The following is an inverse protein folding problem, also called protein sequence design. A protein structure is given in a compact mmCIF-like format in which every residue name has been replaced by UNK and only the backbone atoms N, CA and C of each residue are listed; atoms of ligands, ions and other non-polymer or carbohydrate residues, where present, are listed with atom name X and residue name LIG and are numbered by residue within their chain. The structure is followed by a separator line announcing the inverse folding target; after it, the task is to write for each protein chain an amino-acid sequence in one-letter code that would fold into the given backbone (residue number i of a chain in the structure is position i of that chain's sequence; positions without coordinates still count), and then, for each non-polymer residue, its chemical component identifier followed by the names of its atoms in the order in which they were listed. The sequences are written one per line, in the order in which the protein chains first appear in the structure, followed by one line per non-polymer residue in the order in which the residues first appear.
data_IF_214162143609
#
_entry.id   IF_214162143609
#
_cell.length_a   1.000
_cell.length_b   1.000
_cell.length_c   1.000
_cell.angle_alpha   90.00
_cell.angle_beta   90.00
_cell.angle_gamma   90.00
#
_symmetry.space_group_name_H-M   'P 1'
#
loop_
_entity.id
_entity.type
_entity.pdbx_description
1 polymer ?
#
# COMPACT_ATOMS: atom_id res chain seq x y z
N UNK A 1 20.23 -25.93 18.96
CA UNK A 1 21.00 -26.17 17.03
C UNK A 1 19.05 -26.12 16.60
N UNK A 2 18.75 -25.27 16.35
CA UNK A 2 17.44 -24.69 15.57
C UNK A 2 17.18 -23.19 15.06
N UNK A 3 18.14 -22.61 15.27
CA UNK A 3 18.45 -20.94 14.71
C UNK A 3 17.85 -20.30 13.24
N UNK A 4 16.50 -20.88 13.08
CA UNK A 4 15.86 -20.53 11.28
C UNK A 4 14.75 -21.15 10.86
N UNK A 5 13.85 -20.97 12.03
CA UNK A 5 12.43 -21.01 11.43
C UNK A 5 11.44 -19.54 11.44
N UNK A 6 11.81 -18.67 11.69
CA UNK A 6 11.80 -16.85 11.39
C UNK A 6 12.50 -16.64 10.69
N UNK A 7 12.99 -16.33 9.83
CA UNK A 7 13.65 -15.80 8.49
C UNK A 7 12.06 -14.20 8.12
N UNK A 8 12.35 -14.09 9.33
CA UNK A 8 11.12 -12.83 9.45
C UNK A 8 11.82 -11.71 8.45
N UNK A 9 11.07 -11.24 7.33
CA UNK A 9 10.82 -10.11 7.32
C UNK A 9 11.63 -8.64 7.09
N UNK A 10 13.30 -8.90 6.61
CA UNK A 10 14.22 -8.11 6.43
C UNK A 10 14.19 -7.46 5.27
N UNK A 11 12.82 -7.12 4.84
CA UNK A 11 12.36 -5.97 4.28
C UNK A 11 11.89 -4.94 4.88
N UNK A 12 12.14 -4.75 6.02
CA UNK A 12 11.54 -3.82 7.21
C UNK A 12 12.44 -2.69 7.02
N UNK A 13 14.12 -2.20 5.93
CA UNK A 13 14.71 -1.05 6.43
C UNK A 13 14.43 -0.23 4.87
N UNK A 14 13.60 -0.51 4.25
CA UNK A 14 13.59 0.51 2.92
C UNK A 14 12.69 1.89 3.49
N UNK A 15 11.59 1.46 3.77
CA UNK A 15 10.39 2.32 4.15
C UNK A 15 10.76 3.73 5.46
N UNK A 16 11.92 4.00 6.06
CA UNK A 16 11.88 4.29 7.63
C UNK A 16 12.87 5.68 7.19
N UNK A 17 13.35 6.29 5.61
CA UNK A 17 13.37 7.30 5.70
C UNK A 17 12.25 8.28 4.60
N UNK A 18 12.08 9.48 4.98
CA UNK A 18 11.22 10.59 4.06
C UNK A 18 9.56 9.83 4.10
N UNK A 19 9.31 9.47 5.59
CA UNK A 19 7.92 8.75 4.85
C UNK A 19 6.89 9.77 5.20
N UNK A 20 6.12 9.68 4.04
CA UNK A 20 4.80 10.21 3.49
C UNK A 20 3.62 9.64 3.71
N UNK A 21 2.58 9.74 3.70
CA UNK A 21 0.94 8.99 3.40
C UNK A 21 0.62 10.06 2.18
N UNK A 22 -0.07 9.36 1.62
CA UNK A 22 -1.13 9.44 1.13
C UNK A 22 -2.21 8.96 0.19
N UNK A 23 -2.63 9.09 -1.06
CA UNK A 23 -4.08 8.22 -1.85
C UNK A 23 -3.55 7.90 -2.52
N UNK A 24 -3.96 6.08 -2.71
CA UNK A 24 -4.00 5.76 -4.45
C UNK A 24 -4.72 4.90 -4.91
N UNK A 25 -5.43 4.76 -6.20
CA UNK A 25 -6.62 3.64 -6.29
C UNK A 25 -5.78 2.77 -6.87
N UNK A 26 -6.43 1.33 -6.29
CA UNK A 26 -6.03 0.08 -6.87
C UNK A 26 -6.26 -0.16 -8.52
N UNK A 27 -5.16 0.03 -9.13
CA UNK A 27 -5.99 -0.10 -10.76
C UNK A 27 -5.74 -1.51 -11.23
N UNK A 28 -4.94 -2.45 -10.40
CA UNK A 28 -4.87 -3.95 -10.78
C UNK A 28 -4.37 -4.91 -9.82
N UNK A 29 -4.52 -6.19 -9.50
CA UNK A 29 -4.24 -7.13 -8.52
C UNK A 29 -4.04 -8.25 -9.35
N UNK A 30 -3.19 -8.73 -9.14
CA UNK A 30 -2.34 -9.85 -9.51
C UNK A 30 -2.02 -10.71 -8.31
N UNK A 31 -2.37 -11.99 -8.51
CA UNK A 31 -1.82 -13.11 -7.84
C UNK A 31 0.01 -13.58 -8.02
N UNK A 32 0.36 -13.11 -7.20
CA UNK A 32 2.36 -12.89 -6.97
C UNK A 32 2.61 -14.43 -6.94
N UNK A 33 1.59 -15.55 -6.86
CA UNK A 33 2.44 -16.95 -6.51
C UNK A 33 1.30 -17.44 -5.25
N UNK A 34 1.73 -18.36 -4.43
CA UNK A 34 0.53 -19.05 -3.44
C UNK A 34 0.19 -18.46 -2.30
N UNK A 35 1.15 -17.22 -2.05
CA UNK A 35 1.20 -16.52 -1.00
C UNK A 35 0.66 -14.91 -0.57
N UNK A 36 0.43 -14.44 -1.92
CA UNK A 36 0.70 -12.90 -1.82
C UNK A 36 -0.32 -12.48 -3.04
N UNK A 37 -0.61 -11.37 -3.15
CA UNK A 37 -1.43 -10.16 -4.46
C UNK A 37 -0.22 -8.78 -4.22
N UNK A 38 -0.26 -8.85 -5.55
CA UNK A 38 0.27 -7.61 -6.14
C UNK A 38 -0.54 -6.57 -6.22
N UNK A 39 -0.62 -5.40 -5.40
CA UNK A 39 -1.60 -4.28 -6.13
C UNK A 39 -0.89 -3.41 -6.82
N UNK A 40 -1.20 -3.05 -8.10
CA UNK A 40 -0.64 -1.78 -8.54
C UNK A 40 -1.03 -0.50 -8.58
N UNK A 41 -0.68 0.62 -8.33
CA UNK A 41 -1.43 1.73 -8.55
C UNK A 41 -0.18 3.28 -8.62
N UNK A 42 -0.64 3.85 -8.77
CA UNK A 42 -0.20 5.51 -9.06
C UNK A 42 0.17 6.60 -7.76
N UNK A 43 1.32 7.04 -7.77
CA UNK A 43 1.29 7.85 -6.73
C UNK A 43 2.18 8.65 -7.83
N UNK A 44 1.29 10.19 -7.46
CA UNK A 44 2.02 11.56 -8.42
C UNK A 44 2.27 11.24 -9.79
N UNK A 45 1.24 10.22 -10.28
CA UNK A 45 1.68 9.86 -11.75
C UNK A 45 2.80 8.72 -12.15
N UNK A 46 3.67 8.19 -10.66
CA UNK A 46 4.37 7.39 -11.22
C UNK A 46 3.71 6.08 -10.85
N UNK A 47 3.77 4.81 -11.84
CA UNK A 47 3.51 3.63 -11.22
C UNK A 47 4.21 2.98 -10.21
N UNK A 48 3.61 2.44 -9.48
CA UNK A 48 3.85 1.81 -7.90
C UNK A 48 3.28 0.19 -7.42
N UNK A 49 4.13 -0.65 -7.18
CA UNK A 49 3.37 -1.77 -6.91
C UNK A 49 3.45 -2.05 -5.51
N UNK A 50 2.59 -3.10 -4.65
CA UNK A 50 2.54 -3.37 -2.92
C UNK A 50 2.11 -4.74 -3.10
N UNK A 51 3.33 -5.53 -2.09
CA UNK A 51 2.67 -6.94 -2.21
C UNK A 51 1.89 -6.90 -0.82
N UNK A 52 0.91 -7.87 -1.05
CA UNK A 52 -0.32 -7.54 0.53
C UNK A 52 -0.32 -9.25 0.54
N UNK A 53 -1.53 -8.99 1.86
CA UNK A 53 -2.40 -10.40 2.19
C UNK A 53 -2.77 -11.39 0.69
N UNK A 54 -2.96 -12.06 0.50
CA UNK A 54 -3.66 -12.90 -0.96
C UNK A 54 -5.20 -12.25 -0.94
N UNK A 55 -5.59 -11.61 -1.91
CA UNK A 55 -7.09 -10.99 -2.35
C UNK A 55 -7.27 -11.57 -3.08
N UNK A 56 -8.11 -12.91 -3.02
CA UNK A 56 -8.92 -14.19 -4.26
C UNK A 56 -9.18 -13.33 -4.96
N UNK A 57 -10.44 -14.00 -5.93
CA UNK A 57 -10.83 -13.67 -7.02
C UNK A 57 -12.52 -12.91 -6.57
N UNK A 58 -13.07 -13.59 -5.78
CA UNK A 58 -14.38 -12.85 -5.11
C UNK A 58 -14.02 -11.67 -4.01
N UNK A 59 -12.62 -11.46 -3.60
CA UNK A 59 -12.58 -10.33 -3.09
C UNK A 59 -12.31 -9.04 -3.56
N UNK A 60 -11.52 -9.47 -4.83
CA UNK A 60 -11.00 -8.33 -5.76
C UNK A 60 -12.39 -7.30 -5.82
N UNK A 61 -13.20 -7.57 -6.00
CA UNK A 61 -14.33 -6.36 -5.85
C UNK A 61 -14.44 -5.42 -4.98
N UNK A 62 -13.91 -5.84 -3.83
CA UNK A 62 -13.89 -4.76 -2.76
C UNK A 62 -12.47 -4.18 -2.57
N UNK A 63 -11.62 -4.20 -3.73
CA UNK A 63 -10.05 -3.63 -3.58
C UNK A 63 -9.94 -2.90 -4.89
N UNK A 64 -10.29 -3.58 -5.83
CA UNK A 64 -9.90 -3.18 -7.38
C UNK A 64 -10.94 -2.14 -7.49
N UNK A 65 -10.28 -0.41 -7.94
CA UNK A 65 -10.70 0.89 -8.26
C UNK A 65 -11.33 1.30 -7.33
N UNK A 66 -11.23 1.07 -5.56
CA UNK A 66 -10.82 1.69 -4.80
C UNK A 66 -9.72 2.29 -4.19
N UNK A 67 -9.91 3.94 -3.56
CA UNK A 67 -9.23 4.33 -2.94
C UNK A 67 -8.91 3.39 -1.44
N UNK A 68 -6.97 3.36 -1.13
CA UNK A 68 -6.79 3.38 -0.10
C UNK A 68 -5.45 4.06 0.27
N UNK A 69 -5.14 4.15 1.50
CA UNK A 69 -3.95 4.80 2.41
C UNK A 69 -2.98 3.99 1.62
N UNK A 70 -1.59 4.51 0.98
CA UNK A 70 -0.29 4.49 0.75
C UNK A 70 0.49 5.26 1.77
N UNK A 71 1.26 3.96 2.70
CA UNK A 71 2.83 4.94 2.67
C UNK A 71 3.97 4.58 1.85
N UNK A 72 4.89 6.32 1.66
CA UNK A 72 5.86 5.97 0.93
C UNK A 72 6.67 6.92 0.97
N UNK A 73 8.03 6.39 0.65
CA UNK A 73 9.46 7.35 0.57
C UNK A 73 9.38 8.61 -0.64
N UNK A 74 9.28 9.82 0.23
CA UNK A 74 8.90 10.73 -0.88
C UNK A 74 10.16 10.62 -1.37
N UNK A 75 11.24 10.52 -1.70
CA UNK A 75 12.47 10.64 -2.15
C UNK A 75 12.83 9.50 -3.45
N UNK A 76 11.78 7.93 -3.14
CA UNK A 76 11.30 7.00 -3.80
C UNK A 76 10.45 6.86 -4.10
N UNK A 77 9.24 6.95 -4.66
CA UNK A 77 8.05 6.71 -4.68
C UNK A 77 7.58 4.90 -5.13
N UNK A 78 9.06 4.21 -5.88
CA UNK A 78 8.69 3.32 -6.14
C UNK A 78 8.63 1.94 -4.55
N UNK A 79 9.24 3.07 -3.92
CA UNK A 79 9.51 2.46 -2.12
C UNK A 79 8.28 2.72 -1.45
N UNK A 80 7.33 2.28 -2.01
CA UNK A 80 5.41 2.16 -1.51
C UNK A 80 4.93 1.20 -0.62
N UNK A 81 4.06 1.43 0.09
CA UNK A 81 3.13 0.52 0.84
C UNK A 81 1.62 0.63 0.65
N UNK A 82 0.75 -0.35 -0.50
CA UNK A 82 -0.62 0.17 0.00
C UNK A 82 -1.39 -0.12 1.54
N UNK A 83 -1.94 0.04 2.39
CA UNK A 83 -3.01 -0.40 3.48
C UNK A 83 -3.95 -0.44 2.81
N UNK A 84 -4.36 -1.77 2.90
CA UNK A 84 -5.69 -2.38 2.64
C UNK A 84 -6.85 -2.38 3.92
N UNK A 85 -6.43 -1.87 4.97
CA UNK A 85 -6.67 -1.58 6.59
C UNK A 85 -7.26 -0.44 6.22
N UNK A 86 -7.28 0.82 5.37
CA UNK A 86 -7.40 2.06 5.25
C UNK A 86 -8.11 2.36 4.26
N UNK A 87 -8.97 1.96 3.78
CA UNK A 87 -10.50 2.15 2.62
C UNK A 87 -10.33 3.88 2.61
N UNK A 88 -10.57 4.56 1.10
CA UNK A 88 -10.79 6.02 1.38
C UNK A 88 -12.06 6.29 0.57
N UNK A 89 -12.64 7.18 0.91
CA UNK A 89 -13.81 7.83 0.15
C UNK A 89 -13.62 8.25 -1.09
N UNK A 90 -14.26 8.17 -2.11
CA UNK A 90 -14.16 8.47 -3.69
C UNK A 90 -13.80 9.63 -3.64
N UNK A 91 -14.56 10.31 -2.65
CA UNK A 91 -14.95 12.21 -2.50
C UNK A 91 -13.39 13.07 -2.10
N UNK A 92 -13.15 12.18 -1.41
CA UNK A 92 -11.61 12.67 -0.95
C UNK A 92 -10.33 12.70 -1.82
N UNK A 93 -9.86 14.22 -1.78
CA UNK A 93 -9.08 14.60 -2.73
C UNK A 93 -7.72 13.85 -3.19
N UNK A 94 -6.58 13.35 -3.70
CA UNK A 94 -5.38 12.66 -3.67
C UNK A 94 -4.87 14.05 -3.32
N UNK A 95 -4.09 14.44 -1.75
CA UNK A 95 -2.85 15.27 -1.29
C UNK A 95 -1.83 15.33 -2.78
N UNK A 96 -1.81 16.32 -2.83
CA UNK A 96 -0.69 16.52 -4.03
C UNK A 96 0.87 16.07 -3.60
N UNK A 97 1.47 16.33 -2.49
CA UNK A 97 2.46 16.31 -1.53
C UNK A 97 2.65 14.95 -0.41
N UNK A 98 1.42 14.32 -0.43
CA UNK A 98 1.44 13.49 0.76
C UNK A 98 1.48 14.50 1.65
N UNK A 99 0.81 13.64 3.31
CA UNK A 99 1.16 14.17 4.39
C UNK A 99 1.96 13.40 4.84
N UNK A 100 2.58 14.18 5.97
CA UNK A 100 3.46 13.46 6.97
C UNK A 100 3.36 12.86 8.06
N UNK A 101 2.17 12.68 8.14
CA UNK A 101 1.22 11.56 8.84
C UNK A 101 0.20 11.40 8.71
N UNK A 102 -0.37 10.26 9.16
CA UNK A 102 -1.92 9.77 8.57
C UNK A 102 -3.09 10.82 9.46
N UNK A 103 -4.22 11.08 8.44
CA UNK A 103 -4.75 12.37 9.18
C UNK A 103 -5.86 11.59 9.90
N UNK A 104 -6.10 12.15 10.81
CA UNK A 104 -7.11 11.67 12.08
C UNK A 104 -8.23 10.94 11.60
N UNK A 105 -9.16 11.70 10.42
CA UNK A 105 -10.21 11.42 10.02
C UNK A 105 -10.05 10.02 9.27
N UNK A 106 -9.11 9.56 9.17
CA UNK A 106 -8.76 8.36 8.04
C UNK A 106 -9.17 7.13 9.51
N UNK A 107 -8.51 7.01 10.45
CA UNK A 107 -7.91 5.72 11.77
C UNK A 107 -9.77 5.77 12.05
N UNK A 108 -10.94 6.85 11.77
CA UNK A 108 -11.88 6.39 12.56
C UNK A 108 -13.15 5.95 11.69
N UNK A 109 -12.84 5.22 10.39
CA UNK A 109 -13.37 4.81 9.49
C UNK A 109 -14.26 3.46 9.93
#
# INVERSE_FOLDING_TARGET
MLHQVLKNFDKKEKLNKNIKYTIAKIEKIEMGGKNWSNCTYYINGTISNSYTKIITDSEKGNFLGKKFLVKFDSLNLKNSKILLEYPILDSVPIPLNGWKEVPQWIEVQ
#
